data_IF_207718729666
#
_entry.id   IF_207718729666
#
_cell.length_a   1.000
_cell.length_b   1.000
_cell.length_c   1.000
_cell.angle_alpha   90.00
_cell.angle_beta   90.00
_cell.angle_gamma   90.00
#
_symmetry.space_group_name_H-M   'P 1'
#
loop_
_entity.id
_entity.type
_entity.pdbx_description
1 polymer ?
#
# COMPACT_ATOMS: atom_id res chain seq x y z
N UNK A 1 6.94 -34.42 -6.24
CA UNK A 1 6.17 -33.16 -7.34
C UNK A 1 5.91 -31.85 -6.98
N UNK A 2 7.03 -31.05 -7.23
CA UNK A 2 6.18 -29.52 -7.02
C UNK A 2 5.75 -28.94 -7.84
N UNK A 3 4.02 -28.88 -7.99
CA UNK A 3 3.33 -27.68 -8.72
C UNK A 3 2.81 -27.02 -8.12
N UNK A 4 3.41 -25.95 -8.70
CA UNK A 4 2.81 -24.29 -8.71
C UNK A 4 3.56 -23.51 -9.38
N UNK A 5 3.31 -23.06 -10.44
CA UNK A 5 3.50 -22.62 -11.18
C UNK A 5 2.34 -21.09 -11.49
N UNK A 6 2.22 -20.40 -10.78
CA UNK A 6 1.22 -18.89 -10.64
C UNK A 6 2.21 -18.00 -9.53
N UNK A 7 2.65 -17.15 -10.80
CA UNK A 7 3.45 -15.78 -9.85
C UNK A 7 2.50 -15.25 -9.12
N UNK A 8 2.94 -15.41 -7.79
CA UNK A 8 2.25 -14.87 -6.35
C UNK A 8 2.49 -13.33 -6.87
N UNK A 9 1.18 -12.68 -6.36
CA UNK A 9 1.09 -11.04 -6.26
C UNK A 9 2.59 -10.83 -5.08
N UNK A 10 3.17 -11.07 -4.01
CA UNK A 10 4.28 -10.69 -3.58
C UNK A 10 5.49 -10.98 -4.35
N UNK A 11 5.53 -11.94 -4.93
CA UNK A 11 6.97 -12.21 -5.72
C UNK A 11 7.02 -11.21 -7.51
N UNK A 12 5.59 -10.39 -7.63
CA UNK A 12 5.88 -9.41 -8.28
C UNK A 12 6.37 -7.88 -7.76
N UNK A 13 5.38 -7.95 -6.45
CA UNK A 13 5.75 -6.29 -5.75
C UNK A 13 6.86 -6.19 -5.15
N UNK A 14 7.11 -7.24 -4.11
CA UNK A 14 8.37 -7.38 -3.01
C UNK A 14 9.88 -6.86 -4.13
N UNK A 15 10.12 -7.63 -5.40
CA UNK A 15 11.25 -6.49 -5.65
C UNK A 15 11.31 -5.46 -6.41
N UNK A 16 10.30 -4.96 -6.39
CA UNK A 16 9.31 -3.20 -6.90
C UNK A 16 9.68 -2.64 -5.17
N UNK A 17 9.27 -3.26 -4.15
CA UNK A 17 9.38 -2.19 -2.83
C UNK A 17 10.71 -2.49 -2.60
N UNK A 18 12.13 -3.09 -3.14
CA UNK A 18 13.43 -2.98 -2.82
C UNK A 18 14.04 -1.69 -2.94
N UNK A 19 14.36 -1.15 -1.73
CA UNK A 19 14.94 0.44 -1.73
C UNK A 19 13.63 1.22 -2.31
N UNK A 20 12.65 0.98 -1.93
CA UNK A 20 11.36 1.64 -2.68
C UNK A 20 11.20 1.97 -1.46
N UNK A 21 11.40 3.89 -1.22
CA UNK A 21 10.97 4.72 -0.02
C UNK A 21 9.47 5.48 -0.37
N UNK A 22 8.98 5.73 0.57
CA UNK A 22 8.05 6.98 0.02
C UNK A 22 7.77 8.30 1.07
N UNK A 23 7.64 9.47 -0.30
CA UNK A 23 8.07 10.73 0.08
C UNK A 23 7.61 11.24 0.86
N UNK A 24 8.16 11.39 1.96
CA UNK A 24 7.35 11.91 3.30
C UNK A 24 8.68 12.60 4.47
N UNK A 25 8.34 13.08 5.62
CA UNK A 25 9.09 13.95 5.91
C UNK A 25 10.36 13.15 6.40
N UNK A 26 9.76 11.49 6.62
CA UNK A 26 10.94 10.48 7.11
C UNK A 26 11.38 9.54 6.07
N UNK A 27 11.20 9.38 4.78
CA UNK A 27 11.56 8.75 3.47
C UNK A 27 11.52 7.21 4.15
N UNK A 28 10.47 7.05 4.67
CA UNK A 28 10.10 5.75 5.44
C UNK A 28 9.55 4.50 4.10
N UNK A 29 10.27 3.48 4.16
CA UNK A 29 10.19 1.99 3.43
C UNK A 29 8.48 1.28 3.12
N UNK A 30 8.25 0.86 2.53
CA UNK A 30 6.84 0.60 1.75
C UNK A 30 6.93 -1.10 2.09
N UNK A 31 6.24 -1.55 2.96
CA UNK A 31 5.87 -3.02 3.04
C UNK A 31 5.19 -4.09 2.39
N UNK A 32 4.95 -4.64 1.88
CA UNK A 32 3.88 -5.44 1.51
C UNK A 32 2.99 -6.24 2.82
N UNK A 33 1.53 -5.84 2.76
CA UNK A 33 0.52 -6.18 3.25
C UNK A 33 -0.11 -7.57 3.13
N UNK A 34 0.16 -8.85 3.84
CA UNK A 34 -1.14 -9.73 3.28
C UNK A 34 -1.52 -10.03 4.62
N UNK A 35 -2.95 -9.87 4.71
CA UNK A 35 -3.28 -10.71 6.23
C UNK A 35 -4.62 -11.68 5.03
N UNK A 36 -4.71 -13.09 5.72
CA UNK A 36 -5.41 -14.05 5.28
C UNK A 36 -6.82 -13.64 6.16
N UNK A 37 -7.68 -13.28 5.44
CA UNK A 37 -9.02 -12.73 6.11
C UNK A 37 -10.22 -14.20 5.76
N UNK A 38 -11.54 -14.60 6.70
CA UNK A 38 -12.08 -15.02 6.01
C UNK A 38 -13.14 -14.46 5.17
N UNK A 39 -13.05 -14.57 4.37
CA UNK A 39 -13.79 -14.09 3.00
C UNK A 39 -13.34 -13.02 2.23
N UNK A 40 -14.63 -12.61 1.00
CA UNK A 40 -14.75 -11.68 0.60
C UNK A 40 -15.68 -10.48 1.69
N UNK A 41 -15.38 -9.68 2.01
CA UNK A 41 -15.93 -8.69 2.54
C UNK A 41 -15.46 -7.07 2.69
N UNK A 42 -16.29 -6.27 2.75
CA UNK A 42 -16.02 -4.87 2.41
C UNK A 42 -15.55 -4.59 3.45
N UNK A 43 -14.02 -3.90 3.52
CA UNK A 43 -12.74 -3.51 4.55
C UNK A 43 -13.55 -2.64 4.81
N UNK A 44 -14.07 -1.64 5.91
CA UNK A 44 -14.42 -0.47 6.00
C UNK A 44 -13.29 -0.28 7.34
N UNK A 45 -13.41 1.27 7.89
CA UNK A 45 -12.25 2.14 8.50
C UNK A 45 -12.41 0.99 10.22
N UNK A 46 -13.61 0.48 10.26
CA UNK A 46 -14.03 -0.45 11.61
C UNK A 46 -13.18 -1.95 11.42
N UNK A 47 -13.31 -2.47 10.63
CA UNK A 47 -12.95 -3.97 10.45
C UNK A 47 -11.09 -3.89 10.07
N UNK A 48 -10.96 -3.07 9.12
CA UNK A 48 -9.63 -2.05 9.07
C UNK A 48 -8.78 -2.19 10.52
N UNK A 49 -9.69 -1.26 11.61
CA UNK A 49 -9.05 -0.97 12.84
C UNK A 49 -9.09 -2.26 13.55
N UNK A 50 -10.04 -3.22 13.73
CA UNK A 50 -10.06 -4.58 14.05
C UNK A 50 -8.48 -5.68 13.11
N UNK A 51 -8.92 -5.23 12.11
CA UNK A 51 -7.57 -6.39 11.61
C UNK A 51 -6.49 -5.86 12.33
N UNK A 52 -6.14 -4.70 12.35
CA UNK A 52 -4.70 -4.46 12.39
C UNK A 52 -4.35 -4.34 14.08
N UNK A 53 -5.85 -4.62 15.30
CA UNK A 53 -5.52 -4.35 16.57
C UNK A 53 -5.52 -3.25 16.68
N UNK A 54 -5.84 -1.79 16.27
CA UNK A 54 -5.90 -0.40 16.34
C UNK A 54 -6.64 -0.16 17.62
N UNK A 55 -6.18 0.38 18.14
CA UNK A 55 -7.29 1.19 19.44
C UNK A 55 -8.30 1.88 19.09
N UNK A 56 -9.65 2.21 19.71
CA UNK A 56 -10.29 3.08 19.31
C UNK A 56 -9.70 4.52 19.35
N UNK A 57 -8.88 5.17 20.17
CA UNK A 57 -8.08 6.28 20.30
C UNK A 57 -7.09 6.37 19.20
N UNK A 58 -6.96 5.63 18.06
CA UNK A 58 -6.31 6.07 16.77
C UNK A 58 -7.36 7.12 16.07
N UNK A 59 -6.95 7.72 15.19
CA UNK A 59 -7.59 8.37 14.13
C UNK A 59 -7.43 7.94 13.33
N UNK A 60 -8.57 7.30 12.61
CA UNK A 60 -8.44 6.34 11.55
C UNK A 60 -9.50 7.15 10.46
N UNK A 61 -8.63 7.35 8.89
CA UNK A 61 -9.27 7.62 7.82
C UNK A 61 -9.05 7.13 6.60
N UNK A 62 -10.28 7.36 5.60
CA UNK A 62 -10.63 6.15 4.80
C UNK A 62 -10.37 7.54 3.86
N UNK A 63 -9.48 7.34 2.98
CA UNK A 63 -9.42 8.74 1.66
C UNK A 63 -9.34 7.70 0.53
N UNK A 64 -9.17 8.73 -0.53
CA UNK A 64 -8.88 8.05 -1.84
C UNK A 64 -7.45 7.17 -2.12
N UNK A 65 -7.79 6.50 -2.58
CA UNK A 65 -6.19 5.61 -3.17
C UNK A 65 -5.03 6.25 -3.87
N UNK A 66 -6.15 7.16 -4.78
CA UNK A 66 -5.33 8.24 -5.65
C UNK A 66 -4.34 9.08 -4.84
N UNK A 67 -4.64 9.36 -3.77
CA UNK A 67 -4.17 10.16 -2.48
C UNK A 67 -2.61 9.66 -1.93
N UNK A 68 -2.80 8.05 -2.02
CA UNK A 68 -1.38 7.78 -2.05
C UNK A 68 -0.76 7.63 -3.22
N UNK A 69 -1.26 7.28 -4.64
CA UNK A 69 -0.29 7.01 -5.33
C UNK A 69 0.04 8.68 -6.05
N UNK A 70 -0.70 9.95 -5.75
CA UNK A 70 -0.45 11.62 -6.65
C UNK A 70 1.23 11.92 -6.14
N UNK A 71 2.13 11.38 -4.58
CA UNK A 71 3.11 12.40 -4.27
C UNK A 71 4.31 11.31 -4.88
N UNK A 72 4.10 10.14 -5.62
CA UNK A 72 4.58 9.04 -5.87
C UNK A 72 4.58 8.99 -7.71
N UNK A 73 3.89 9.17 -8.05
CA UNK A 73 3.07 8.60 -9.51
C UNK A 73 3.53 10.40 -10.15
N UNK A 74 3.40 11.25 -9.81
CA UNK A 74 3.73 12.51 -9.92
C UNK A 74 5.55 12.77 -10.30
N UNK A 75 5.26 12.84 -11.64
CA UNK A 75 6.58 13.07 -12.39
C UNK A 75 6.88 14.59 -12.28
N UNK A 76 7.82 14.94 -11.81
CA UNK A 76 8.00 16.69 -11.82
C UNK A 76 9.12 16.61 -13.18
N UNK A 77 9.44 17.95 -13.65
CA UNK A 77 10.16 18.41 -15.18
C UNK A 77 11.50 18.66 -14.25
N UNK A 78 11.60 18.29 -12.68
CA UNK A 78 13.18 18.75 -12.52
C UNK A 78 13.74 17.22 -11.52
N UNK A 79 13.01 15.92 -11.79
CA UNK A 79 13.55 14.74 -11.56
C UNK A 79 14.74 14.31 -12.34
N UNK A 80 15.86 14.19 -11.75
CA UNK A 80 16.53 12.98 -12.36
C UNK A 80 16.69 12.10 -12.51
N UNK A 81 17.21 10.96 -13.19
CA UNK A 81 17.20 9.70 -13.92
C UNK A 81 16.24 8.51 -12.44
N UNK A 82 17.17 8.95 -11.28
CA UNK A 82 16.66 8.03 -10.28
C UNK A 82 15.78 8.40 -9.68
N UNK A 83 15.16 9.77 -9.40
CA UNK A 83 13.55 10.22 -9.12
C UNK A 83 12.41 9.26 -10.03
N UNK A 84 12.88 9.29 -11.45
CA UNK A 84 12.08 8.40 -12.68
C UNK A 84 12.03 7.23 -12.54
N UNK A 85 13.38 6.61 -12.22
CA UNK A 85 13.24 5.39 -11.87
C UNK A 85 12.08 5.14 -10.88
N UNK A 86 12.29 5.64 -9.65
CA UNK A 86 11.39 5.40 -8.83
C UNK A 86 10.31 5.75 -9.13
N UNK A 87 9.81 6.72 -9.43
CA UNK A 87 8.13 6.98 -10.04
C UNK A 87 7.63 5.73 -11.04
N UNK A 88 8.88 5.44 -12.12
CA UNK A 88 8.13 4.25 -12.83
C UNK A 88 7.86 2.95 -11.91
N UNK A 89 8.86 2.98 -10.98
CA UNK A 89 8.72 1.39 -10.14
C UNK A 89 6.70 1.52 -9.49
N UNK A 90 6.73 2.71 -8.70
CA UNK A 90 5.32 3.03 -7.88
C UNK A 90 4.30 2.67 -9.35
N UNK A 91 4.26 3.70 -10.26
CA UNK A 91 3.47 3.16 -11.45
C UNK A 91 3.10 1.89 -11.47
N UNK A 92 4.44 0.84 -12.03
CA UNK A 92 4.30 -0.24 -12.61
C UNK A 92 3.54 -1.16 -10.55
N UNK A 93 3.74 -0.84 -9.75
CA UNK A 93 3.07 -1.24 -8.42
C UNK A 93 1.82 -0.63 -8.38
N UNK A 94 1.46 0.32 -9.14
CA UNK A 94 -0.12 0.64 -8.58
C UNK A 94 -0.89 -0.14 -9.87
N UNK A 95 -0.63 -0.17 -11.25
CA UNK A 95 -0.72 -1.55 -12.39
C UNK A 95 -1.36 -2.40 -11.55
N UNK A 96 -0.20 -3.54 -11.07
CA UNK A 96 -0.10 -4.42 -10.24
C UNK A 96 -1.53 -4.52 -9.72
N UNK A 97 -0.88 -3.54 -8.35
CA UNK A 97 -2.06 -4.06 -7.31
C UNK A 97 -3.61 -3.87 -7.80
N UNK A 98 -3.90 -2.28 -9.02
CA UNK A 98 -5.36 -2.10 -9.60
C UNK A 98 -5.95 -3.50 -10.36
N UNK A 99 -5.24 -4.15 -11.25
CA UNK A 99 -5.02 -5.22 -11.94
C UNK A 99 -4.97 -6.53 -11.44
N UNK A 100 -4.93 -6.39 -9.95
CA UNK A 100 -5.17 -7.68 -9.08
C UNK A 100 -5.65 -7.75 -7.75
N UNK A 101 -6.08 -6.69 -6.97
CA UNK A 101 -6.83 -6.55 -6.16
C UNK A 101 -8.35 -5.44 -6.69
N UNK A 102 -9.30 -6.08 -5.88
CA UNK A 102 -10.85 -5.50 -6.28
C UNK A 102 -11.01 -4.85 -4.79
N UNK A 103 -11.37 -3.57 -4.81
CA UNK A 103 -12.14 -2.73 -4.23
C UNK A 103 -10.84 -2.11 -2.94
N UNK A 104 -9.86 -1.33 -3.96
CA UNK A 104 -8.61 -0.89 -3.08
C UNK A 104 -9.02 0.53 -2.49
N UNK A 105 -8.55 0.37 -1.20
CA UNK A 105 -8.78 1.46 -0.42
C UNK A 105 -8.26 1.71 0.30
N UNK A 106 -7.96 3.10 0.82
CA UNK A 106 -6.28 3.69 1.73
C UNK A 106 -6.83 4.33 3.21
N UNK A 107 -6.42 4.01 4.25
CA UNK A 107 -6.09 4.66 5.35
C UNK A 107 -4.91 4.74 5.58
N UNK A 108 -5.68 5.62 6.28
CA UNK A 108 -4.48 6.90 7.24
C UNK A 108 -4.46 6.88 8.57
N UNK A 109 -3.76 6.30 9.33
CA UNK A 109 -4.08 6.26 11.02
C UNK A 109 -2.78 6.95 11.89
N UNK A 110 -3.30 7.47 12.67
CA UNK A 110 -2.83 8.64 13.30
C UNK A 110 -2.64 9.92 12.76
N UNK A 111 -2.13 10.74 13.88
CA UNK A 111 -1.72 12.48 13.57
C UNK A 111 -0.10 12.83 12.99
N UNK A 112 0.45 12.51 14.21
CA UNK A 112 2.18 12.59 14.01
C UNK A 112 2.57 11.49 13.32
N UNK A 113 2.59 10.05 13.56
CA UNK A 113 3.24 9.52 13.22
C UNK A 113 2.03 8.73 12.38
N UNK A 114 1.65 8.93 10.71
CA UNK A 114 0.21 8.46 9.98
C UNK A 114 0.91 7.16 9.35
N UNK A 115 0.36 6.08 9.95
CA UNK A 115 0.30 4.80 9.35
C UNK A 115 -0.25 4.75 7.79
N UNK A 116 -0.18 4.80 6.87
CA UNK A 116 -0.46 4.97 5.67
C UNK A 116 -0.94 3.28 5.20
N UNK A 117 -1.84 2.80 5.08
CA UNK A 117 -2.18 1.39 4.23
C UNK A 117 -2.89 1.70 3.10
N UNK A 118 -2.73 1.25 2.45
CA UNK A 118 -3.51 0.61 1.18
C UNK A 118 -3.80 -0.44 1.05
N UNK A 119 -5.16 -1.21 0.41
CA UNK A 119 -5.68 -2.83 0.87
C UNK A 119 -6.60 -2.66 -0.09
N UNK A 120 -6.67 -4.04 -0.76
CA UNK A 120 -7.41 -4.37 -1.50
C UNK A 120 -7.86 -5.87 -0.92
N UNK A 121 -8.76 -6.56 -2.18
CA UNK A 121 -8.76 -8.08 -1.53
C UNK A 121 -8.13 -8.60 -2.81
N UNK A 122 -7.75 -9.92 -2.65
CA UNK A 122 -7.34 -10.78 -3.27
C UNK A 122 -7.52 -12.33 -3.03
N UNK A 123 -8.21 -12.99 -4.14
CA UNK A 123 -7.91 -14.26 -3.79
C UNK A 123 -9.01 -14.61 -2.64
N UNK A 124 -9.48 -13.90 -2.08
CA UNK A 124 -10.20 -14.05 -0.54
C UNK A 124 -9.10 -13.47 0.78
N UNK A 125 -8.00 -13.09 0.23
CA UNK A 125 -7.61 -12.95 1.54
C UNK A 125 -7.19 -10.82 1.05
N UNK A 126 -7.00 -10.28 1.96
CA UNK A 126 -6.29 -8.88 2.07
C UNK A 126 -5.31 -8.86 2.09
N UNK A 127 -4.92 -7.93 1.02
CA UNK A 127 -3.50 -7.68 0.27
C UNK A 127 -3.03 -6.35 -0.07
N UNK A 128 -2.08 -5.75 -0.21
CA UNK A 128 -2.15 -4.48 -0.30
C UNK A 128 -0.46 -3.75 0.23
N UNK A 129 -0.50 -2.77 0.54
CA UNK A 129 1.00 -2.10 0.72
C UNK A 129 0.75 -0.95 2.09
N UNK A 130 1.73 -1.03 3.23
CA UNK A 130 1.99 -0.90 4.32
C UNK A 130 3.39 0.38 4.72
N UNK A 131 2.74 1.25 4.90
CA UNK A 131 4.24 2.70 4.70
C UNK A 131 3.90 3.69 6.00
N UNK A 132 4.83 4.40 6.39
CA UNK A 132 4.47 5.50 7.74
C UNK A 132 5.05 7.07 7.08
N UNK A 133 4.59 7.89 7.38
CA UNK A 133 4.54 8.79 7.03
C UNK A 133 4.70 9.59 8.51
N UNK A 134 5.19 10.47 8.44
CA UNK A 134 5.72 11.26 9.64
C UNK A 134 5.31 12.95 9.30
N UNK A 135 3.95 13.38 10.24
CA UNK A 135 3.41 14.41 10.16
C UNK A 135 3.78 15.94 10.98
N UNK A 136 4.66 16.83 10.70
CA UNK A 136 5.09 17.52 11.82
C UNK A 136 4.75 19.17 11.67
#
# INVERSE_FOLDING_TARGET
MPMVPETSLPEMIVPLLENLLYPSESDEPIYFLCISSEGQREINVQEFAELLGLKATDTIVEELPERFWSPVTTERDWYEEEEKQRTARFVELKRILEENLEGIRYFEVGEVEVGLYLIGQSEGSITGLKTMAVRT
#
